data_IF_029912489532
#
_entry.id   IF_029912489532
#
_cell.length_a   1.000
_cell.length_b   1.000
_cell.length_c   1.000
_cell.angle_alpha   90.00
_cell.angle_beta   90.00
_cell.angle_gamma   90.00
#
_symmetry.space_group_name_H-M   'P 1'
#
loop_
_entity.id
_entity.type
_entity.pdbx_description
1 polymer ?
#
# COMPACT_ATOMS: atom_id res chain seq x y z
N UNK A 1 -1.55 12.62 -0.02
CA UNK A 1 -1.13 10.57 0.01
C UNK A 1 -1.93 10.02 -1.36
N UNK A 2 -0.85 9.28 -1.77
CA UNK A 2 -1.18 8.37 -2.99
C UNK A 2 -1.32 6.58 -2.33
N UNK A 3 -2.10 6.23 -3.03
CA UNK A 3 -2.07 4.39 -2.74
C UNK A 3 -2.85 3.66 -4.16
N UNK A 4 -1.89 2.84 -4.65
CA UNK A 4 -2.23 1.67 -5.21
C UNK A 4 -2.32 0.39 -4.57
N UNK A 5 -3.79 -0.12 -4.81
CA UNK A 5 -3.87 -0.69 -3.60
C UNK A 5 -3.90 -2.33 -5.19
N UNK A 6 -3.95 -3.57 -4.96
CA UNK A 6 -4.04 -4.43 -5.97
C UNK A 6 -4.48 -5.47 -4.77
N UNK A 7 -6.00 -6.13 -5.17
CA UNK A 7 -6.25 -7.92 -4.76
C UNK A 7 -5.22 -8.71 -5.05
N UNK A 8 -4.85 -9.15 -4.22
CA UNK A 8 -4.02 -10.56 -5.02
C UNK A 8 -4.38 -11.70 -4.04
N UNK A 9 -4.10 -12.88 -4.54
CA UNK A 9 -3.99 -14.40 -4.10
C UNK A 9 -2.60 -14.77 -3.63
N UNK A 10 -1.64 -13.89 -3.15
CA UNK A 10 -0.50 -13.91 -2.63
C UNK A 10 0.52 -12.95 -3.14
N UNK A 11 1.57 -12.12 -2.29
CA UNK A 11 2.46 -11.55 -2.44
C UNK A 11 3.56 -11.49 -1.22
N UNK A 12 4.95 -11.39 -2.02
CA UNK A 12 6.09 -11.16 -1.01
C UNK A 12 6.73 -10.02 -1.41
N UNK A 13 8.07 -9.80 -0.10
CA UNK A 13 9.30 -8.75 -0.33
C UNK A 13 10.23 -9.50 -0.26
N UNK A 14 10.79 -9.63 -1.12
CA UNK A 14 12.42 -10.03 -0.89
C UNK A 14 13.57 -9.39 -0.57
N UNK A 15 14.29 -9.19 -0.20
CA UNK A 15 15.67 -7.71 0.36
C UNK A 15 16.66 -9.13 0.03
N UNK A 16 17.88 -8.59 -0.30
CA UNK A 16 19.32 -9.25 -0.70
C UNK A 16 19.32 -10.69 -0.87
N UNK A 17 18.42 -11.33 -1.49
CA UNK A 17 17.73 -12.79 -1.75
C UNK A 17 17.19 -13.35 -1.01
N UNK A 18 16.66 -13.00 0.58
CA UNK A 18 16.16 -13.13 1.21
C UNK A 18 14.42 -12.80 1.32
N UNK A 19 13.88 -13.78 1.85
CA UNK A 19 11.86 -13.27 1.80
C UNK A 19 12.01 -12.51 3.08
N UNK A 20 11.52 -11.00 3.15
CA UNK A 20 11.47 -10.55 4.29
C UNK A 20 10.39 -10.47 4.64
N UNK A 21 9.00 -10.39 4.08
CA UNK A 21 7.72 -10.87 4.61
C UNK A 21 7.18 -11.23 3.47
N UNK A 22 5.88 -11.85 3.46
CA UNK A 22 4.91 -12.71 2.57
C UNK A 22 3.55 -12.37 3.02
N UNK A 23 2.24 -12.29 2.39
CA UNK A 23 0.97 -12.40 2.71
C UNK A 23 0.05 -13.20 1.58
N UNK A 24 -0.55 -14.41 2.30
CA UNK A 24 -1.58 -14.93 1.19
C UNK A 24 -2.74 -13.87 0.37
N UNK A 25 -4.04 -14.55 0.60
CA UNK A 25 -5.39 -13.53 0.14
C UNK A 25 -5.31 -12.82 0.44
N UNK A 26 -4.96 -11.14 -0.33
CA UNK A 26 -5.42 -9.98 0.26
C UNK A 26 -5.20 -8.77 -0.43
N UNK A 27 -5.00 -7.99 0.43
CA UNK A 27 -4.11 -6.83 -0.99
C UNK A 27 -2.87 -6.23 -0.54
N UNK A 28 -2.40 -6.03 -1.61
CA UNK A 28 -0.88 -4.92 -1.92
C UNK A 28 -1.13 -3.81 -1.73
N UNK A 29 -0.71 -2.79 -0.97
CA UNK A 29 -0.54 -1.18 -0.81
C UNK A 29 0.39 -1.08 -1.13
N UNK A 30 0.54 0.04 -2.36
CA UNK A 30 1.64 0.75 -2.21
C UNK A 30 1.50 1.83 -2.06
N UNK A 31 2.18 2.82 -1.06
CA UNK A 31 2.05 4.12 -0.05
C UNK A 31 3.01 5.20 -0.68
N UNK A 32 2.93 6.43 -1.23
CA UNK A 32 3.42 7.75 -1.14
C UNK A 32 2.73 8.80 -0.40
N UNK A 33 3.99 9.12 0.42
CA UNK A 33 3.51 10.74 0.74
C UNK A 33 3.95 11.41 -0.09
N UNK A 34 3.43 12.33 -0.25
CA UNK A 34 3.85 13.98 -0.74
C UNK A 34 3.95 15.34 0.06
N UNK A 35 4.34 16.16 -0.29
CA UNK A 35 4.98 16.76 0.52
C UNK A 35 4.18 17.87 1.65
N UNK A 36 2.97 17.92 1.55
CA UNK A 36 2.17 18.50 2.20
C UNK A 36 1.09 17.89 3.33
N UNK A 37 1.34 15.91 3.39
CA UNK A 37 0.94 14.95 3.76
C UNK A 37 0.89 15.09 5.49
N UNK A 38 -0.08 15.03 6.29
CA UNK A 38 -0.64 14.93 7.43
C UNK A 38 -0.64 13.67 7.78
N UNK A 39 -0.21 13.17 9.71
CA UNK A 39 -0.89 12.08 10.21
C UNK A 39 -2.27 11.92 10.09
N UNK A 40 -3.48 12.72 9.99
CA UNK A 40 -4.57 12.67 9.29
C UNK A 40 -4.69 11.66 8.06
N UNK A 41 -4.44 11.58 6.89
CA UNK A 41 -3.89 10.92 5.91
C UNK A 41 -4.00 9.42 6.47
N UNK A 42 -3.25 9.47 7.22
CA UNK A 42 -2.70 7.48 7.65
C UNK A 42 -4.25 7.29 8.11
N UNK A 43 -5.02 8.05 8.78
CA UNK A 43 -5.97 7.57 9.70
C UNK A 43 -7.38 7.55 8.44
N UNK A 44 -7.17 8.35 7.58
CA UNK A 44 -8.15 8.29 6.70
C UNK A 44 -7.89 6.69 5.71
N UNK A 45 -6.92 6.46 5.13
CA UNK A 45 -6.09 5.26 4.35
C UNK A 45 -6.11 3.85 4.94
N UNK A 46 -6.13 3.67 6.59
CA UNK A 46 -6.44 2.77 7.30
C UNK A 46 -7.82 2.63 7.46
N UNK A 47 -8.93 3.35 7.48
CA UNK A 47 -10.21 3.66 7.61
C UNK A 47 -10.53 3.01 6.20
N UNK A 48 -10.37 3.47 4.66
CA UNK A 48 -10.64 3.11 3.99
C UNK A 48 -10.47 1.90 3.19
N UNK A 49 -8.85 1.65 3.46
CA UNK A 49 -8.97 0.03 3.27
C UNK A 49 -9.48 -1.14 4.30
N UNK A 50 -10.24 -0.63 5.67
CA UNK A 50 -11.00 -1.82 6.38
C UNK A 50 -12.05 -1.46 6.04
N UNK A 51 -12.69 -0.69 5.25
CA UNK A 51 -14.31 -0.74 4.82
C UNK A 51 -14.30 -0.95 3.45
N UNK A 52 -13.34 -0.89 2.26
CA UNK A 52 -13.80 -0.37 0.99
C UNK A 52 -14.05 -1.81 0.63
N UNK A 53 -14.88 -2.10 -0.37
CA UNK A 53 -15.45 -3.65 -0.89
C UNK A 53 -14.06 -3.92 -1.93
N UNK A 54 -13.31 -4.97 -1.80
CA UNK A 54 -12.09 -5.22 -2.90
C UNK A 54 -12.10 -6.73 -3.59
N UNK A 55 -13.18 -7.22 -2.62
CA UNK A 55 -13.48 -9.02 -2.86
C UNK A 55 -14.81 -9.09 -3.19
N UNK A 56 -14.76 -10.33 -4.06
CA UNK A 56 -15.92 -11.06 -4.44
C UNK A 56 -16.90 -10.72 -3.45
N UNK A 57 -18.40 -10.62 -3.65
CA UNK A 57 -19.64 -10.92 -2.62
C UNK A 57 -20.49 -11.96 -3.60
N UNK A 58 -22.04 -12.56 -2.75
CA UNK A 58 -22.09 -13.33 -3.71
C UNK A 58 -22.85 -13.08 -5.30
N UNK A 59 -22.88 -11.24 -4.77
CA UNK A 59 -24.05 -11.48 -6.46
C UNK A 59 -23.01 -10.26 -7.09
N UNK A 60 -21.70 -9.63 -6.74
CA UNK A 60 -20.93 -8.60 -6.96
C UNK A 60 -19.52 -8.96 -6.95
N UNK A 61 -18.54 -8.72 -7.94
CA UNK A 61 -17.29 -8.71 -8.19
C UNK A 61 -16.29 -8.07 -6.86
N UNK A 62 -16.70 -7.00 -6.62
CA UNK A 62 -16.46 -6.04 -4.78
C UNK A 62 -17.51 -5.78 -4.39
N UNK A 63 -18.06 -7.07 -3.27
CA UNK A 63 -18.87 -7.24 -2.28
C UNK A 63 -18.68 -7.29 -0.78
N UNK A 64 -17.11 -7.63 -0.77
CA UNK A 64 -16.77 -8.04 0.67
C UNK A 64 -15.30 -7.29 0.88
N UNK A 65 -14.97 -6.34 2.30
CA UNK A 65 -14.13 -5.55 2.14
C UNK A 65 -12.53 -6.99 3.19
N UNK A 66 -11.52 -6.90 3.43
CA UNK A 66 -10.34 -7.03 3.44
C UNK A 66 -10.93 -7.58 4.76
N UNK A 67 -11.58 -7.52 6.01
CA UNK A 67 -11.87 -8.20 6.89
C UNK A 67 -12.65 -9.18 7.10
N UNK A 68 -13.80 -8.88 6.19
CA UNK A 68 -14.90 -10.19 5.80
C UNK A 68 -14.34 -11.02 5.51
N UNK A 69 -13.25 -10.98 5.12
CA UNK A 69 -12.73 -12.17 3.98
C UNK A 69 -11.13 -12.95 4.91
N UNK A 70 -11.20 -12.49 5.67
CA UNK A 70 -10.04 -12.40 6.79
C UNK A 70 -8.58 -12.24 6.27
N UNK A 71 -8.74 -11.29 5.35
CA UNK A 71 -7.29 -11.18 4.74
C UNK A 71 -6.40 -10.29 5.12
N UNK A 72 -5.12 -10.14 4.17
CA UNK A 72 -3.84 -9.94 4.34
C UNK A 72 -3.79 -8.67 4.06
N UNK A 73 -2.91 -7.75 4.64
CA UNK A 73 -2.52 -6.02 4.16
C UNK A 73 -0.83 -6.27 3.92
N UNK A 74 -0.04 -6.20 3.06
CA UNK A 74 0.77 -6.13 2.75
C UNK A 74 1.39 -4.52 2.36
N UNK A 75 2.40 -3.67 3.57
CA UNK A 75 2.22 -2.26 2.40
C UNK A 75 3.63 -1.86 2.46
N UNK A 76 4.02 -1.20 1.75
CA UNK A 76 5.17 -1.14 0.86
C UNK A 76 5.26 0.58 0.48
N UNK A 77 6.59 1.04 0.99
CA UNK A 77 6.48 2.15 0.71
C UNK A 77 6.96 2.57 -0.73
N UNK A 78 6.22 3.48 -1.41
CA UNK A 78 6.60 3.85 -2.82
C UNK A 78 6.73 4.89 -3.50
N UNK A 79 7.67 5.86 -2.90
CA UNK A 79 7.69 7.33 -3.90
C UNK A 79 7.46 7.81 -4.92
N UNK A 80 8.03 6.91 -5.68
CA UNK A 80 7.59 7.01 -6.99
C UNK A 80 6.43 7.11 -8.02
N UNK A 81 5.26 6.87 -6.92
CA UNK A 81 4.01 7.22 -7.27
C UNK A 81 3.69 8.70 -7.32
N UNK A 82 4.17 9.54 -6.42
CA UNK A 82 4.65 10.83 -6.82
C UNK A 82 5.03 11.45 -8.25
N UNK A 83 5.42 10.65 -9.01
CA UNK A 83 6.22 10.69 -10.16
C UNK A 83 5.74 11.83 -11.57
N UNK A 84 6.37 12.86 -11.54
CA UNK A 84 5.61 13.50 -12.62
C UNK A 84 6.54 13.75 -14.18
N UNK A 85 5.73 13.20 -15.02
CA UNK A 85 6.32 12.16 -15.94
C UNK A 85 5.72 13.25 -17.32
N UNK A 86 5.45 14.17 -17.19
CA UNK A 86 4.66 15.01 -18.51
C UNK A 86 5.42 15.90 -19.30
N UNK A 87 6.60 15.62 -18.45
CA UNK A 87 7.77 16.41 -19.74
C UNK A 87 9.02 15.73 -19.50
N UNK A 88 9.24 15.24 -21.34
CA UNK A 88 11.25 14.69 -21.26
C UNK A 88 10.63 13.31 -21.02
N UNK A 89 11.69 12.34 -20.78
CA UNK A 89 11.98 10.93 -20.41
C UNK A 89 12.97 10.56 -19.19
N UNK A 90 12.58 11.23 -18.26
CA UNK A 90 13.23 11.54 -16.81
C UNK A 90 11.93 11.50 -16.03
N UNK A 91 11.49 10.99 -15.00
CA UNK A 91 10.48 11.47 -14.07
C UNK A 91 11.34 12.60 -13.08
N UNK A 92 10.55 13.18 -12.40
CA UNK A 92 10.70 14.20 -11.33
C UNK A 92 9.77 13.54 -10.20
N UNK A 93 10.64 13.99 -8.95
CA UNK A 93 9.43 13.30 -7.72
C UNK A 93 9.79 14.32 -6.88
N UNK A 94 9.75 15.87 -7.29
CA UNK A 94 9.51 17.34 -6.38
C UNK A 94 8.37 17.41 -6.03
N UNK A 95 7.02 16.24 -5.86
CA UNK A 95 5.42 16.36 -5.04
C UNK A 95 6.10 14.96 -3.81
N UNK A 96 7.21 14.02 -3.89
CA UNK A 96 7.05 13.04 -2.98
C UNK A 96 7.56 14.11 -1.71
N UNK A 97 7.13 13.49 -0.40
CA UNK A 97 7.62 14.41 0.73
C UNK A 97 8.89 13.68 0.74
N UNK A 98 10.06 14.84 1.67
CA UNK A 98 11.30 14.54 1.96
C UNK A 98 11.39 13.10 2.83
N UNK A 99 12.60 12.34 2.60
CA UNK A 99 13.00 10.95 2.94
C UNK A 99 12.59 10.80 4.43
N UNK A 100 13.14 11.84 5.28
CA UNK A 100 12.78 11.81 6.74
C UNK A 100 11.63 12.27 6.98
N UNK A 101 10.82 12.88 6.07
CA UNK A 101 9.18 13.25 6.86
C UNK A 101 8.48 11.87 6.09
N UNK A 102 8.80 11.19 5.46
CA UNK A 102 8.79 9.90 4.44
C UNK A 102 8.29 9.07 5.57
N UNK A 103 9.60 8.98 5.82
CA UNK A 103 9.70 7.80 6.98
C UNK A 103 9.32 8.01 8.46
N UNK A 104 9.34 8.95 8.40
CA UNK A 104 8.11 9.19 10.31
C UNK A 104 7.03 9.08 9.59
N UNK A 105 6.00 9.49 8.57
CA UNK A 105 4.70 9.10 8.79
C UNK A 105 4.44 7.58 8.32
N UNK A 106 5.39 6.90 7.11
CA UNK A 106 5.58 5.53 7.54
C UNK A 106 5.30 4.98 8.72
N UNK A 107 6.50 4.67 9.47
CA UNK A 107 6.55 4.55 10.65
C UNK A 107 5.16 4.60 11.72
N UNK A 108 4.90 6.17 11.49
CA UNK A 108 3.51 6.30 12.19
C UNK A 108 2.34 5.14 11.99
N UNK A 109 2.29 5.11 10.58
CA UNK A 109 1.71 4.11 9.28
C UNK A 109 1.76 2.89 9.88
N UNK A 110 2.61 2.31 10.14
CA UNK A 110 2.86 0.93 10.87
C UNK A 110 2.34 0.89 11.98
N UNK A 111 2.85 1.98 13.21
CA UNK A 111 2.24 2.28 14.59
C UNK A 111 0.66 1.99 14.66
N UNK A 112 0.04 2.61 13.58
CA UNK A 112 -1.29 2.55 13.73
C UNK A 112 -2.15 1.59 12.67
N UNK A 113 -1.32 1.08 12.21
CA UNK A 113 -1.73 -0.44 12.17
C UNK A 113 -1.56 -1.82 13.10
N UNK A 114 -0.43 -1.20 13.70
CA UNK A 114 -0.73 -2.16 14.92
C UNK A 114 -1.45 -2.19 16.09
N UNK A 115 -2.27 -1.04 16.00
CA UNK A 115 -3.68 -1.11 17.04
C UNK A 115 -4.93 -0.86 16.47
N UNK A 116 -5.00 -1.24 14.81
CA UNK A 116 -6.05 -1.76 14.30
C UNK A 116 -6.49 -3.55 14.27
N UNK A 117 -7.41 -3.64 14.05
CA UNK A 117 -7.78 -5.28 13.60
C UNK A 117 -7.02 -5.80 12.41
N UNK A 118 -6.53 -4.92 11.27
CA UNK A 118 -6.43 -5.32 10.45
C UNK A 118 -5.07 -6.44 10.22
N UNK A 119 -5.32 -8.00 9.64
CA UNK A 119 -3.73 -8.72 9.45
C UNK A 119 -3.02 -7.92 8.42
N UNK A 120 -1.61 -7.54 9.09
CA UNK A 120 -0.88 -6.79 8.24
C UNK A 120 0.80 -7.32 8.22
N UNK A 121 1.39 -6.85 7.01
CA UNK A 121 3.01 -7.23 7.14
C UNK A 121 3.36 -6.02 6.04
N UNK A 122 4.90 -5.69 5.96
CA UNK A 122 4.74 -4.42 5.88
C UNK A 122 6.18 -4.97 4.70
N UNK A 123 6.83 -3.62 3.98
CA UNK A 123 8.11 -3.80 3.51
C UNK A 123 9.33 -2.92 4.16
N UNK A 124 10.37 -2.84 4.17
CA UNK A 124 11.57 -1.94 4.99
C UNK A 124 11.87 -0.84 4.33
N UNK A 125 10.82 -0.07 5.02
CA UNK A 125 11.71 1.63 4.11
C UNK A 125 12.85 1.68 3.95
N UNK A 126 13.44 2.39 2.56
CA UNK A 126 14.27 2.69 2.44
C UNK A 126 15.39 1.65 1.60
N UNK A 127 15.31 0.19 1.94
CA UNK A 127 15.28 -0.90 1.37
C UNK A 127 15.32 -0.69 -0.49
N UNK A 128 16.19 -1.47 -0.77
CA UNK A 128 16.33 -2.40 -2.36
C UNK A 128 15.23 -3.68 -2.18
N UNK A 129 14.43 -3.60 -2.34
CA UNK A 129 13.44 -4.47 -2.70
C UNK A 129 12.97 -4.89 -3.74
N UNK A 130 12.85 -6.35 -3.88
CA UNK A 130 11.89 -7.29 -4.83
C UNK A 130 10.51 -7.69 -4.40
N UNK A 131 9.87 -6.93 -5.23
CA UNK A 131 8.16 -7.49 -5.03
C UNK A 131 7.61 -8.39 -5.44
N UNK A 132 7.24 -9.84 -5.04
CA UNK A 132 6.31 -10.42 -6.17
C UNK A 132 4.41 -10.46 -5.85
N UNK A 133 4.19 -10.34 -6.87
CA UNK A 133 2.75 -10.62 -6.78
C UNK A 133 1.94 -11.42 -8.20
N UNK A 134 0.60 -12.06 -7.44
CA UNK A 134 -0.14 -12.33 -7.84
C UNK A 134 -1.22 -11.25 -8.04
N UNK A 135 -1.57 -10.66 -9.01
CA UNK A 135 -3.19 -9.86 -8.93
C UNK A 135 -4.43 -10.75 -9.49
N UNK A 136 -5.25 -10.58 -8.62
CA UNK A 136 -6.35 -11.45 -8.40
C UNK A 136 -7.01 -10.52 -9.23
N UNK A 137 -7.23 -9.91 -10.51
CA UNK A 137 -7.63 -9.26 -11.33
C UNK A 137 -8.82 -9.04 -11.52
N UNK A 138 -9.89 -7.92 -12.52
CA UNK A 138 -8.73 -6.57 -12.57
C UNK A 138 -8.62 -5.99 -11.46
N UNK A 139 -9.28 -5.99 -9.78
CA UNK A 139 -9.11 -5.20 -9.40
C UNK A 139 -7.89 -4.98 -8.62
N UNK A 140 -7.55 -3.67 -9.22
CA UNK A 140 -5.99 -2.40 -8.98
C UNK A 140 -6.99 -1.01 -8.60
N UNK A 141 -6.77 -0.25 -7.91
CA UNK A 141 -7.46 0.76 -7.54
C UNK A 141 -6.04 2.02 -7.24
N UNK A 142 -6.18 2.93 -7.53
CA UNK A 142 -5.35 4.11 -7.35
C UNK A 142 -6.54 5.07 -6.19
N UNK A 143 -5.89 5.27 -5.56
CA UNK A 143 -6.43 5.89 -3.82
C UNK A 143 -5.82 7.16 -3.90
N UNK A 144 -6.38 8.35 -3.58
CA UNK A 144 -5.75 10.07 -3.53
C UNK A 144 -6.67 10.43 -2.35
N UNK A 145 -5.98 10.82 -1.15
CA UNK A 145 -6.15 11.40 -0.10
C UNK A 145 -5.92 12.78 0.66
#
# INVERSE_FOLDING_TARGET
MQALIQRVTSASVTIEGSEYSSIGRGLLAFVCFELNDNEELIDKFINKISKFCFFEGDSSMIGLNLKEIEGELLVISQFTLAATTKKGNKASFHKAASPEKAESLYKNLLIKLDKSSLKWKSGKFGAQMDISLVNNGPVTFMFNF
#
